data_IF_152671930559
#
_entry.id   IF_152671930559
#
_cell.length_a   1.000
_cell.length_b   1.000
_cell.length_c   1.000
_cell.angle_alpha   90.00
_cell.angle_beta   90.00
_cell.angle_gamma   90.00
#
_symmetry.space_group_name_H-M   'P 1'
#
loop_
_entity.id
_entity.type
_entity.pdbx_description
1 polymer ?
#
# COMPACT_ATOMS: atom_id res chain seq x y z
N UNK A 1 30.62 -16.28 -27.79
CA UNK A 1 29.40 -17.10 -27.94
C UNK A 1 27.78 -16.35 -27.59
N UNK A 2 27.23 -16.44 -28.26
CA UNK A 2 25.45 -16.05 -28.26
C UNK A 2 24.97 -17.12 -27.01
N UNK A 3 24.49 -16.72 -26.13
CA UNK A 3 22.69 -16.26 -26.42
C UNK A 3 22.14 -15.83 -25.42
N UNK A 4 21.32 -14.31 -26.13
CA UNK A 4 20.12 -14.06 -24.93
C UNK A 4 18.61 -14.71 -25.52
N UNK A 5 18.43 -15.71 -24.80
CA UNK A 5 17.23 -16.23 -24.57
C UNK A 5 16.00 -15.25 -23.69
N UNK A 6 15.43 -14.24 -24.74
CA UNK A 6 14.38 -13.02 -24.85
C UNK A 6 12.67 -14.26 -24.93
N UNK A 7 12.40 -15.06 -23.96
CA UNK A 7 11.15 -15.39 -24.99
C UNK A 7 9.87 -14.14 -24.93
N UNK A 8 9.78 -13.48 -25.61
CA UNK A 8 8.43 -12.57 -26.03
C UNK A 8 7.57 -13.56 -26.59
N UNK A 9 6.45 -14.41 -25.36
CA UNK A 9 5.39 -15.03 -26.54
C UNK A 9 4.19 -13.96 -26.25
N UNK A 10 4.45 -13.42 -27.26
CA UNK A 10 3.04 -12.74 -27.80
C UNK A 10 1.76 -13.25 -27.93
N UNK A 11 1.10 -13.69 -26.87
CA UNK A 11 -0.30 -13.66 -26.98
C UNK A 11 -1.09 -12.90 -27.63
N UNK A 12 -1.62 -12.97 -28.62
CA UNK A 12 -2.29 -13.25 -29.77
C UNK A 12 -3.96 -12.79 -28.96
N UNK A 13 -4.17 -11.82 -28.63
CA UNK A 13 -5.78 -11.86 -27.81
C UNK A 13 -6.71 -11.78 -29.06
N UNK A 14 -7.24 -12.74 -29.75
CA UNK A 14 -8.56 -12.71 -30.81
C UNK A 14 -9.88 -11.74 -29.92
N UNK A 15 -9.38 -10.68 -29.77
CA UNK A 15 -11.29 -10.06 -29.31
C UNK A 15 -12.19 -10.92 -30.63
N UNK A 16 -12.93 -11.66 -30.19
CA UNK A 16 -14.03 -11.87 -30.51
C UNK A 16 -15.25 -10.50 -30.85
N UNK A 17 -15.21 -10.07 -31.97
CA UNK A 17 -16.30 -9.11 -31.79
C UNK A 17 -17.84 -9.84 -31.63
N UNK A 18 -18.35 -10.27 -30.47
CA UNK A 18 -19.71 -10.33 -30.58
C UNK A 18 -20.57 -9.36 -31.17
N UNK A 19 -21.04 -10.01 -32.59
CA UNK A 19 -21.84 -9.21 -33.03
C UNK A 19 -23.56 -9.60 -32.99
N UNK A 20 -24.16 -8.52 -32.24
CA UNK A 20 -25.53 -8.85 -31.61
C UNK A 20 -26.76 -8.76 -32.90
N UNK A 21 -26.90 -10.24 -33.49
CA UNK A 21 -27.89 -10.10 -34.70
C UNK A 21 -29.15 -10.43 -34.01
N UNK A 22 -29.75 -9.90 -33.83
CA UNK A 22 -31.56 -10.21 -33.50
C UNK A 22 -32.32 -10.29 -34.98
N UNK A 23 -31.91 -12.06 -35.46
CA UNK A 23 -33.11 -12.45 -35.52
C UNK A 23 -34.01 -12.86 -35.31
N UNK A 24 -35.30 -12.16 -35.57
CA UNK A 24 -36.58 -12.48 -35.19
C UNK A 24 -37.07 -13.70 -36.92
N UNK A 25 -36.59 -14.85 -36.60
CA UNK A 25 -37.42 -15.71 -37.62
C UNK A 25 -37.95 -16.77 -36.59
N UNK A 26 -39.48 -16.93 -36.86
CA UNK A 26 -40.48 -17.40 -36.51
C UNK A 26 -40.45 -19.03 -37.49
N UNK A 27 -39.71 -19.66 -37.25
CA UNK A 27 -39.70 -21.12 -37.88
C UNK A 27 -39.72 -22.10 -36.87
N UNK A 28 -39.84 -23.34 -36.83
CA UNK A 28 -39.85 -24.13 -35.61
C UNK A 28 -38.93 -24.29 -35.12
N UNK A 29 -38.85 -23.64 -33.84
CA UNK A 29 -37.35 -23.86 -33.37
C UNK A 29 -37.31 -24.95 -32.62
N UNK A 30 -36.36 -26.06 -32.43
CA UNK A 30 -36.16 -27.48 -32.28
C UNK A 30 -34.98 -26.60 -30.58
N UNK A 31 -35.97 -26.47 -30.00
CA UNK A 31 -35.34 -26.29 -28.29
C UNK A 31 -34.08 -27.68 -27.89
N UNK A 32 -33.16 -27.61 -27.90
CA UNK A 32 -32.66 -28.77 -26.88
C UNK A 32 -33.83 -29.01 -25.75
N UNK A 33 -34.03 -30.55 -25.96
CA UNK A 33 -35.06 -31.26 -24.42
C UNK A 33 -34.61 -30.62 -23.14
N UNK A 34 -34.13 -29.42 -22.57
CA UNK A 34 -33.72 -29.26 -21.36
C UNK A 34 -34.36 -30.32 -20.33
N UNK A 35 -33.25 -31.06 -20.46
CA UNK A 35 -33.44 -32.28 -19.00
C UNK A 35 -33.02 -32.42 -18.46
N UNK A 36 -33.15 -33.06 -16.61
CA UNK A 36 -32.12 -33.56 -15.99
C UNK A 36 -30.86 -33.59 -16.00
N UNK A 37 -30.50 -34.33 -17.39
CA UNK A 37 -29.07 -34.59 -18.22
C UNK A 37 -28.35 -33.28 -18.66
N UNK A 38 -28.91 -32.25 -18.45
CA UNK A 38 -28.65 -30.96 -18.98
C UNK A 38 -26.92 -31.21 -19.04
N UNK A 39 -25.84 -30.11 -19.18
CA UNK A 39 -24.39 -30.51 -18.84
C UNK A 39 -24.61 -29.14 -17.60
N UNK A 40 -25.54 -28.14 -17.49
CA UNK A 40 -25.33 -27.16 -16.55
C UNK A 40 -25.83 -28.36 -14.59
N UNK A 41 -26.89 -29.20 -14.86
CA UNK A 41 -27.09 -30.61 -13.61
C UNK A 41 -25.61 -30.97 -13.74
N UNK A 42 -25.11 -31.82 -14.94
CA UNK A 42 -23.88 -32.94 -14.13
C UNK A 42 -22.66 -31.73 -13.57
N UNK A 43 -22.78 -30.76 -14.03
CA UNK A 43 -21.82 -29.84 -13.22
C UNK A 43 -21.63 -28.87 -12.05
N UNK A 44 -23.18 -28.90 -11.35
CA UNK A 44 -23.94 -28.46 -10.00
C UNK A 44 -23.63 -29.97 -9.38
N UNK A 45 -23.76 -31.23 -9.67
CA UNK A 45 -23.93 -32.25 -9.43
C UNK A 45 -21.71 -32.78 -8.85
N UNK A 46 -21.42 -32.20 -9.91
CA UNK A 46 -19.91 -32.64 -9.62
C UNK A 46 -19.45 -31.56 -8.95
N UNK A 47 -20.45 -30.37 -8.48
CA UNK A 47 -19.57 -29.48 -7.37
C UNK A 47 -20.38 -30.16 -6.03
N UNK A 48 -21.45 -30.36 -6.07
CA UNK A 48 -22.07 -30.99 -5.07
C UNK A 48 -20.89 -32.17 -4.28
N UNK A 49 -21.17 -33.30 -5.36
CA UNK A 49 -20.05 -34.19 -4.91
C UNK A 49 -18.62 -34.01 -3.92
N UNK A 50 -17.83 -32.80 -5.29
CA UNK A 50 -16.54 -32.62 -4.84
C UNK A 50 -16.73 -31.74 -3.40
N UNK A 51 -18.02 -31.04 -3.01
CA UNK A 51 -18.05 -30.08 -1.89
C UNK A 51 -18.42 -31.60 -0.59
N UNK A 52 -18.76 -32.32 -0.64
CA UNK A 52 -19.03 -33.76 0.06
C UNK A 52 -17.39 -34.01 0.16
N UNK A 53 -17.40 -34.19 -0.31
CA UNK A 53 -15.26 -35.18 -0.59
C UNK A 53 -14.57 -34.32 0.26
N UNK A 54 -14.97 -33.04 -0.12
CA UNK A 54 -13.72 -32.22 1.26
C UNK A 54 -14.07 -31.91 2.37
N UNK A 55 -15.82 -31.85 2.48
CA UNK A 55 -16.52 -31.72 3.71
C UNK A 55 -15.75 -33.29 4.73
N UNK A 56 -15.68 -34.46 4.19
CA UNK A 56 -15.20 -35.42 4.63
C UNK A 56 -13.87 -35.80 4.80
N UNK A 57 -13.20 -34.84 4.22
CA UNK A 57 -11.75 -35.09 4.38
C UNK A 57 -11.39 -34.11 5.33
N UNK A 58 -11.66 -32.88 5.69
CA UNK A 58 -11.86 -31.96 6.30
C UNK A 58 -12.27 -32.48 7.88
N UNK A 59 -13.27 -32.93 8.03
CA UNK A 59 -13.54 -33.38 9.31
C UNK A 59 -12.79 -34.64 9.43
N UNK A 60 -12.08 -35.84 8.70
CA UNK A 60 -10.93 -36.74 9.22
C UNK A 60 -9.16 -35.60 9.71
N UNK A 61 -9.33 -34.83 9.04
CA UNK A 61 -7.74 -34.43 9.35
C UNK A 61 -8.25 -33.28 10.72
N UNK A 62 -9.74 -33.07 10.92
CA UNK A 62 -10.11 -32.17 12.23
C UNK A 62 -10.09 -33.01 13.21
N UNK A 63 -10.57 -33.90 12.93
CA UNK A 63 -10.66 -35.33 13.99
C UNK A 63 -9.15 -35.88 14.69
N UNK A 64 -8.25 -35.86 14.11
CA UNK A 64 -6.76 -36.03 14.49
C UNK A 64 -6.33 -35.29 14.93
N UNK A 65 -6.56 -33.80 14.83
CA UNK A 65 -5.73 -32.74 15.60
C UNK A 65 -4.68 -32.26 14.60
N UNK A 66 -4.76 -32.86 13.30
CA UNK A 66 -3.11 -32.25 12.53
C UNK A 66 -3.77 -31.43 12.28
N UNK A 67 -2.92 -30.59 11.55
CA UNK A 67 -3.10 -29.37 10.41
C UNK A 67 -3.77 -29.91 9.29
N UNK A 68 -4.24 -29.19 8.51
CA UNK A 68 -4.85 -29.60 7.44
C UNK A 68 -4.38 -29.09 5.94
N UNK A 69 -3.39 -30.72 5.62
CA UNK A 69 -2.45 -29.79 4.32
C UNK A 69 -2.35 -29.21 3.70
N UNK A 70 -3.56 -28.50 3.24
CA UNK A 70 -3.39 -27.61 2.49
C UNK A 70 -2.68 -26.69 3.91
N UNK A 71 -3.08 -26.39 4.34
CA UNK A 71 -2.42 -25.14 5.60
C UNK A 71 -1.30 -25.82 5.78
N UNK A 72 -0.56 -27.03 5.68
CA UNK A 72 0.50 -27.14 5.72
C UNK A 72 1.62 -26.37 4.41
N UNK A 73 0.53 -26.60 2.96
CA UNK A 73 1.25 -26.25 1.55
C UNK A 73 1.17 -24.31 2.03
N UNK A 74 0.23 -24.44 2.18
CA UNK A 74 0.73 -22.67 2.79
C UNK A 74 1.40 -22.07 3.74
N UNK A 75 1.43 -22.77 4.56
CA UNK A 75 2.87 -22.29 5.57
C UNK A 75 4.17 -22.59 4.57
N UNK A 76 4.36 -23.62 3.83
CA UNK A 76 5.72 -23.70 3.44
C UNK A 76 6.00 -22.33 2.28
N UNK A 77 5.25 -21.90 1.83
CA UNK A 77 5.42 -20.47 1.13
C UNK A 77 5.21 -19.15 1.79
N UNK A 78 4.70 -19.18 3.23
CA UNK A 78 4.95 -18.23 3.62
C UNK A 78 6.57 -18.11 4.48
N UNK A 79 6.50 -16.99 4.83
CA UNK A 79 7.76 -16.49 5.90
C UNK A 79 7.13 -17.22 7.67
N UNK A 80 8.27 -18.22 7.90
CA UNK A 80 8.46 -18.53 9.08
C UNK A 80 7.32 -17.54 10.28
N UNK A 81 6.61 -18.04 11.45
CA UNK A 81 6.54 -17.31 12.13
C UNK A 81 8.08 -16.71 13.40
N UNK A 82 8.91 -17.33 13.80
CA UNK A 82 10.35 -17.14 13.69
C UNK A 82 10.63 -16.03 13.61
N UNK A 83 10.90 -15.76 11.82
CA UNK A 83 11.17 -14.20 11.77
C UNK A 83 10.18 -12.90 12.06
N UNK A 84 8.98 -13.06 11.43
CA UNK A 84 7.98 -12.76 12.01
C UNK A 84 8.06 -11.68 13.73
N UNK A 85 8.46 -13.10 14.48
CA UNK A 85 8.72 -12.77 15.69
C UNK A 85 9.64 -11.90 16.09
N UNK A 86 11.66 -12.53 15.29
CA UNK A 86 11.93 -11.57 15.42
C UNK A 86 11.95 -10.22 14.99
N UNK A 87 10.90 -9.94 13.47
CA UNK A 87 11.49 -8.68 13.23
C UNK A 87 10.35 -7.73 14.12
N UNK A 88 9.09 -8.36 14.66
CA UNK A 88 8.25 -7.16 15.46
C UNK A 88 9.31 -7.17 16.95
N UNK A 89 9.94 -8.12 17.81
CA UNK A 89 11.29 -7.56 18.80
C UNK A 89 12.02 -6.61 17.95
N UNK A 90 12.79 -6.53 17.03
CA UNK A 90 13.39 -5.30 16.64
C UNK A 90 12.70 -4.16 16.44
N UNK A 91 11.60 -4.13 15.95
CA UNK A 91 10.45 -2.87 16.15
C UNK A 91 10.19 -2.63 17.63
N UNK A 92 10.03 -3.45 18.49
CA UNK A 92 9.51 -2.90 19.66
C UNK A 92 11.16 -2.37 20.35
N UNK A 93 11.87 -2.85 20.13
CA UNK A 93 13.41 -1.91 20.89
C UNK A 93 13.33 -0.91 20.20
N UNK A 94 13.66 -0.62 18.57
CA UNK A 94 13.35 0.66 18.35
C UNK A 94 12.23 1.84 18.77
N UNK A 95 10.89 1.08 18.94
CA UNK A 95 10.12 2.35 19.16
C UNK A 95 9.90 2.41 20.46
N UNK A 96 10.91 1.67 21.76
CA UNK A 96 11.58 1.83 23.22
C UNK A 96 12.17 2.95 22.84
N UNK A 97 13.58 3.26 22.24
CA UNK A 97 14.59 3.35 22.26
C UNK A 97 14.05 5.09 21.93
N UNK A 98 13.38 5.45 20.32
CA UNK A 98 12.78 6.30 19.39
C UNK A 98 11.88 7.32 21.03
N UNK A 99 11.26 6.31 21.55
CA UNK A 99 10.46 6.74 22.78
C UNK A 99 10.94 7.44 24.17
N UNK A 100 12.69 6.99 24.74
CA UNK A 100 13.31 7.26 25.58
C UNK A 100 13.89 8.49 24.54
N UNK A 101 14.36 8.68 23.58
CA UNK A 101 15.28 9.74 22.69
C UNK A 101 13.87 11.05 23.27
N UNK A 102 13.01 10.43 22.60
CA UNK A 102 11.80 11.90 22.97
C UNK A 102 11.39 12.32 24.31
N UNK A 103 11.62 10.96 25.30
CA UNK A 103 11.93 11.92 26.51
C UNK A 103 12.79 12.97 26.81
N UNK A 104 13.97 12.13 26.87
CA UNK A 104 15.30 12.87 26.61
C UNK A 104 15.52 14.28 26.68
N UNK A 105 14.80 14.28 25.09
CA UNK A 105 15.07 15.57 24.50
C UNK A 105 13.33 16.36 24.31
N UNK A 106 12.26 15.97 25.09
CA UNK A 106 10.90 16.45 24.97
C UNK A 106 10.99 17.71 26.11
N UNK A 107 11.79 18.05 27.01
CA UNK A 107 12.33 19.53 27.62
C UNK A 107 13.15 20.53 26.70
N UNK A 108 13.81 20.03 25.49
CA UNK A 108 14.66 20.48 24.85
C UNK A 108 14.48 21.68 24.36
N UNK A 109 14.54 22.85 24.80
CA UNK A 109 13.85 23.72 24.38
C UNK A 109 15.05 24.35 22.83
N UNK A 110 15.05 24.90 21.65
CA UNK A 110 15.61 25.69 21.19
C UNK A 110 16.02 27.02 21.76
N UNK A 111 17.47 27.20 21.65
CA UNK A 111 18.20 28.27 21.85
C UNK A 111 17.24 29.47 21.13
N UNK A 112 16.61 30.27 22.45
CA UNK A 112 15.56 31.73 21.51
C UNK A 112 16.63 32.51 20.70
N UNK A 113 16.78 32.48 19.49
CA UNK A 113 16.78 32.93 18.49
C UNK A 113 16.19 34.93 18.06
N UNK A 114 16.95 35.70 18.73
CA UNK A 114 16.77 37.28 18.51
C UNK A 114 16.86 37.37 17.23
N UNK A 115 15.34 37.59 16.07
CA UNK A 115 16.15 38.19 15.14
C UNK A 115 15.51 39.55 15.14
N UNK A 116 15.92 40.73 14.37
CA UNK A 116 15.09 41.93 13.60
C UNK A 116 14.51 41.41 12.72
N UNK A 117 13.11 41.61 13.10
CA UNK A 117 12.18 41.74 12.11
C UNK A 117 12.47 42.76 10.88
N UNK A 118 13.20 43.70 10.89
CA UNK A 118 13.48 45.09 9.71
C UNK A 118 14.66 45.71 10.19
N UNK A 119 15.25 45.03 10.11
CA UNK A 119 16.95 45.76 10.00
C UNK A 119 16.99 47.01 9.59
N UNK A 120 16.12 47.06 8.26
CA UNK A 120 16.54 48.58 7.52
C UNK A 120 15.43 49.30 8.14
N UNK A 121 14.78 49.31 9.29
CA UNK A 121 14.01 50.36 10.11
C UNK A 121 14.72 51.72 10.50
N UNK A 122 16.22 50.53 10.75
CA UNK A 122 17.60 51.94 11.56
C UNK A 122 17.22 52.91 10.35
N UNK A 123 17.39 52.96 9.11
CA UNK A 123 18.23 53.71 8.24
C UNK A 123 16.52 54.41 7.11
N UNK A 124 15.16 54.06 8.20
CA UNK A 124 14.38 54.40 7.14
C UNK A 124 13.96 56.23 7.95
N UNK A 125 14.28 57.20 7.70
CA UNK A 125 13.88 58.31 7.91
C UNK A 125 13.87 59.16 7.07
N UNK A 126 12.37 60.11 6.86
CA UNK A 126 12.23 60.90 5.43
C UNK A 126 13.30 61.77 5.38
N UNK A 127 14.08 62.10 3.81
CA UNK A 127 14.67 63.35 3.48
C UNK A 127 14.40 64.77 3.94
N UNK A 128 13.41 64.91 4.39
CA UNK A 128 12.47 66.08 4.17
C UNK A 128 11.91 66.49 5.57
N UNK A 129 12.67 67.94 5.98
CA UNK A 129 11.75 68.60 7.36
C UNK A 129 12.37 67.95 8.66
N UNK A 130 14.03 67.03 8.74
CA UNK A 130 14.54 67.18 9.53
C UNK A 130 15.23 68.31 10.48
N UNK A 131 15.23 68.28 11.54
CA UNK A 131 16.13 69.29 12.70
C UNK A 131 17.03 68.66 12.35
N UNK A 132 18.37 69.40 12.86
CA UNK A 132 19.67 69.47 12.90
C UNK A 132 20.26 68.56 14.10
N UNK A 133 20.07 67.58 13.89
CA UNK A 133 20.64 66.60 15.58
C UNK A 133 19.68 66.08 16.06
N UNK A 134 18.43 65.90 15.44
CA UNK A 134 17.22 64.79 15.70
C UNK A 134 17.51 63.77 15.20
N UNK A 135 18.47 63.32 14.63
CA UNK A 135 18.80 61.79 14.07
C UNK A 135 20.15 61.52 14.54
N UNK A 136 20.27 60.38 14.38
CA UNK A 136 21.45 59.52 15.26
C UNK A 136 22.16 58.70 14.11
N UNK A 137 23.53 59.06 14.15
CA UNK A 137 24.44 58.27 12.75
C UNK A 137 24.49 57.03 13.42
N UNK A 138 23.69 56.40 12.35
CA UNK A 138 24.13 54.77 12.76
C UNK A 138 24.61 54.33 11.36
N UNK A 139 25.68 55.08 10.27
CA UNK A 139 26.83 54.66 9.38
C UNK A 139 27.70 53.85 9.95
N UNK A 140 28.23 53.44 11.17
CA UNK A 140 28.65 52.29 11.74
C UNK A 140 28.01 51.38 12.36
N UNK A 141 26.56 50.96 12.29
CA UNK A 141 25.63 49.86 12.68
C UNK A 141 26.42 48.51 12.62
N UNK A 142 27.23 47.65 13.10
CA UNK A 142 27.17 46.19 12.93
C UNK A 142 26.64 45.63 13.65
N UNK A 143 24.90 45.25 12.66
CA UNK A 143 24.39 44.22 13.34
C UNK A 143 24.69 42.49 13.04
N UNK A 144 24.93 41.68 14.48
CA UNK A 144 25.00 40.69 14.82
C UNK A 144 25.16 39.70 13.28
N UNK A 145 24.88 39.30 12.73
CA UNK A 145 24.59 38.06 12.17
C UNK A 145 25.52 37.18 12.42
N UNK A 146 24.71 35.93 12.23
CA UNK A 146 24.68 34.91 12.71
C UNK A 146 26.52 34.10 11.71
#
# INVERSE_FOLDING_TARGET
WSSRLSLFTSRTFQRSLFVRSYVTESGPHQFPKEGFSAPIWRRTLGVVILGLIWYQADQYFTKKGERHPVTKWIETLMVPESEYKRRNLTHLYLSVEAAKDKVLFGDAELPPIYRLKDPDQFERASPHCIEPGSEVDLSDLVVKRD
#
